data_IF_002747986757
#
_entry.id   IF_002747986757
#
_cell.length_a   1.000
_cell.length_b   1.000
_cell.length_c   1.000
_cell.angle_alpha   90.00
_cell.angle_beta   90.00
_cell.angle_gamma   90.00
#
_symmetry.space_group_name_H-M   'P 1'
#
loop_
_entity.id
_entity.type
_entity.pdbx_description
1 polymer ?
#
# COMPACT_ATOMS: atom_id res chain seq x y z
N UNK A 1 -10.04 2.14 28.41
CA UNK A 1 -11.12 2.47 27.37
C UNK A 1 -10.83 1.85 25.83
N UNK A 2 -11.23 1.25 25.27
CA UNK A 2 -11.20 0.65 24.13
C UNK A 2 -11.66 1.48 23.27
N UNK A 3 -11.02 1.84 22.10
CA UNK A 3 -11.33 2.61 21.13
C UNK A 3 -12.97 1.99 20.22
N UNK A 4 -13.78 3.17 20.21
CA UNK A 4 -15.38 3.09 19.31
C UNK A 4 -14.63 3.05 18.06
N UNK A 5 -15.13 2.31 17.01
CA UNK A 5 -15.51 2.14 15.69
C UNK A 5 -15.39 3.60 15.19
N UNK A 6 -16.06 4.46 16.18
CA UNK A 6 -16.65 5.59 15.72
C UNK A 6 -14.80 6.99 15.89
N UNK A 7 -14.47 6.25 17.09
CA UNK A 7 -12.90 7.08 17.01
C UNK A 7 -12.56 7.10 16.18
N UNK A 8 -11.56 5.70 15.71
CA UNK A 8 -11.34 5.18 14.54
C UNK A 8 -11.38 5.69 13.74
N UNK A 9 -12.34 5.85 13.06
CA UNK A 9 -13.01 6.57 11.69
C UNK A 9 -12.91 8.12 12.05
N UNK A 10 -12.56 9.21 13.36
CA UNK A 10 -12.46 9.74 13.37
C UNK A 10 -10.77 10.89 13.03
N UNK A 11 -10.16 9.23 13.57
CA UNK A 11 -8.66 9.38 13.33
C UNK A 11 -8.58 9.12 12.10
N UNK A 12 -9.00 8.44 10.98
CA UNK A 12 -8.97 8.01 10.00
C UNK A 12 -8.90 9.59 9.29
N UNK A 13 -10.21 10.21 9.15
CA UNK A 13 -10.67 11.56 9.09
C UNK A 13 -9.67 12.61 9.07
N UNK A 14 -8.93 13.01 10.55
CA UNK A 14 -8.25 13.39 11.09
C UNK A 14 -7.00 13.62 10.09
N UNK A 15 -6.10 12.59 9.89
CA UNK A 15 -5.29 11.85 9.24
C UNK A 15 -5.32 12.11 7.52
N UNK A 16 -6.35 12.08 7.33
CA UNK A 16 -6.56 12.50 5.84
C UNK A 16 -7.01 13.94 5.21
N UNK A 17 -7.22 14.70 6.67
CA UNK A 17 -7.33 16.29 6.35
C UNK A 17 -6.36 17.14 7.05
N UNK A 18 -5.21 16.10 7.41
CA UNK A 18 -4.06 16.96 7.77
C UNK A 18 -3.23 16.42 6.40
N UNK A 19 -2.98 15.07 6.06
CA UNK A 19 -2.66 15.21 4.60
C UNK A 19 -2.63 16.16 3.28
N UNK A 20 -4.18 16.57 3.25
CA UNK A 20 -4.71 17.25 2.58
C UNK A 20 -4.30 18.39 2.48
N UNK A 21 -4.26 18.85 3.73
CA UNK A 21 -3.95 20.26 4.33
C UNK A 21 -1.59 20.41 3.81
N UNK A 22 -1.51 19.44 4.54
CA UNK A 22 0.09 19.22 3.62
C UNK A 22 0.53 19.52 2.35
N UNK A 23 -0.19 18.75 2.02
CA UNK A 23 0.32 18.51 0.34
C UNK A 23 -0.32 19.75 -0.47
N UNK A 24 -1.27 20.53 0.19
CA UNK A 24 -1.53 21.95 -0.31
C UNK A 24 -0.83 23.37 -0.13
N UNK A 25 -0.45 23.07 1.17
CA UNK A 25 0.31 24.01 1.70
C UNK A 25 1.41 23.84 1.03
N UNK A 26 2.36 22.48 0.91
CA UNK A 26 3.52 22.45 0.01
C UNK A 26 3.60 23.26 -1.58
N UNK A 27 2.50 22.53 -2.23
CA UNK A 27 1.95 22.87 -3.11
C UNK A 27 1.88 24.36 -3.94
N UNK A 28 1.55 25.24 -2.76
CA UNK A 28 1.69 26.57 -2.29
C UNK A 28 2.49 27.52 -2.55
N UNK A 29 3.18 27.01 -1.31
CA UNK A 29 4.87 27.09 -1.33
C UNK A 29 5.93 26.75 -1.90
N UNK A 30 5.84 25.76 -2.83
CA UNK A 30 7.11 25.11 -3.23
C UNK A 30 6.14 24.80 -5.08
N UNK A 31 5.70 25.99 -5.85
CA UNK A 31 4.91 25.38 -6.77
C UNK A 31 5.91 24.66 -7.93
N UNK A 32 7.05 25.04 -7.99
CA UNK A 32 8.32 24.53 -9.12
C UNK A 32 9.03 23.48 -9.02
N UNK A 33 8.80 22.85 -7.31
CA UNK A 33 9.18 21.48 -6.88
C UNK A 33 8.67 20.40 -7.64
N UNK A 34 9.80 19.97 -8.60
CA UNK A 34 10.16 18.81 -9.39
C UNK A 34 9.70 17.36 -8.13
N UNK A 35 9.82 17.82 -7.08
CA UNK A 35 9.39 16.65 -5.73
C UNK A 35 8.30 16.55 -4.86
N UNK A 36 7.16 16.47 -5.98
CA UNK A 36 6.06 15.24 -5.19
C UNK A 36 5.69 14.37 -4.31
N UNK A 37 5.48 15.01 -3.15
CA UNK A 37 4.90 13.88 -2.12
C UNK A 37 3.58 13.45 -2.58
N UNK A 38 3.09 12.31 -2.57
CA UNK A 38 1.90 11.67 -2.92
C UNK A 38 1.24 11.76 -1.57
N UNK A 39 -0.08 12.58 -1.29
CA UNK A 39 -0.99 12.69 0.22
C UNK A 39 -0.93 11.25 0.51
N UNK A 40 -1.20 10.32 -0.14
CA UNK A 40 -1.10 9.12 0.82
C UNK A 40 0.18 9.10 2.06
N UNK A 41 1.06 9.75 1.64
CA UNK A 41 2.36 9.45 2.40
C UNK A 41 2.53 10.64 3.05
N UNK A 42 1.70 11.89 3.73
CA UNK A 42 1.66 12.74 4.30
C UNK A 42 0.25 12.10 5.29
N UNK A 43 -0.56 11.03 5.15
CA UNK A 43 -1.54 10.48 5.73
C UNK A 43 -0.79 9.21 6.94
N UNK A 44 -0.20 8.74 6.34
CA UNK A 44 0.72 7.90 6.23
C UNK A 44 1.75 8.35 8.01
N UNK A 45 2.31 9.35 7.24
CA UNK A 45 3.56 9.85 8.62
C UNK A 45 2.27 10.11 9.31
N UNK A 46 1.27 11.11 9.45
CA UNK A 46 0.57 11.54 10.03
C UNK A 46 0.15 10.57 11.18
N UNK A 47 -0.69 9.21 10.37
CA UNK A 47 -1.31 8.76 11.41
C UNK A 47 -0.03 7.99 12.49
N UNK A 48 1.32 7.87 12.00
CA UNK A 48 2.18 7.05 12.50
C UNK A 48 2.62 8.56 13.82
N UNK A 49 2.61 9.77 13.68
CA UNK A 49 2.40 10.54 14.64
C UNK A 49 1.48 10.34 15.95
N UNK A 50 0.33 10.42 14.79
CA UNK A 50 -0.88 10.28 15.94
C UNK A 50 -0.92 8.78 16.94
N UNK A 51 -0.62 7.96 16.21
CA UNK A 51 -0.44 6.48 17.20
C UNK A 51 0.41 6.90 18.47
N UNK A 52 1.73 7.42 17.99
CA UNK A 52 2.19 7.34 18.95
C UNK A 52 2.57 8.30 19.93
N UNK A 53 1.68 9.27 19.64
CA UNK A 53 1.28 10.43 20.48
C UNK A 53 0.32 9.94 21.65
N UNK A 54 -0.94 8.96 20.94
CA UNK A 54 -2.02 8.68 21.91
C UNK A 54 -1.50 7.59 22.65
N UNK A 55 -0.42 6.48 22.13
CA UNK A 55 0.11 5.79 23.06
C UNK A 55 1.13 6.13 24.47
N UNK A 56 2.24 6.92 23.78
CA UNK A 56 2.64 7.82 24.61
C UNK A 56 2.65 8.92 25.65
N UNK A 57 1.66 9.96 24.79
CA UNK A 57 1.54 10.77 25.75
C UNK A 57 0.36 10.59 26.64
N UNK A 58 -0.69 9.66 26.32
CA UNK A 58 -1.95 9.47 26.62
C UNK A 58 -2.09 8.47 27.27
N UNK A 59 -1.38 7.48 27.29
CA UNK A 59 -0.83 5.69 27.67
C UNK A 59 -2.49 5.30 27.19
N UNK A 60 -3.44 5.36 25.85
CA UNK A 60 -4.34 5.14 25.61
C UNK A 60 -3.87 3.94 24.44
N UNK A 61 -3.99 2.96 24.54
CA UNK A 61 -4.24 1.51 24.13
C UNK A 61 -5.29 1.70 22.40
N UNK A 62 -4.82 1.79 21.01
CA UNK A 62 -5.00 2.01 20.05
C UNK A 62 -5.62 0.39 19.78
N UNK A 63 -6.87 0.29 19.71
CA UNK A 63 -7.38 -1.07 19.36
C UNK A 63 -7.12 -1.71 18.04
N UNK A 64 -6.44 -1.97 17.66
CA UNK A 64 -5.78 -2.70 16.73
C UNK A 64 -7.38 -3.39 15.30
N UNK A 65 -7.56 -4.46 16.54
CA UNK A 65 -9.08 -4.90 15.42
C UNK A 65 -9.81 -3.83 14.75
N UNK A 66 -10.28 -2.64 15.56
CA UNK A 66 -11.11 -1.36 14.86
C UNK A 66 -10.81 -1.05 13.62
N UNK A 67 -9.21 -0.83 13.56
CA UNK A 67 -8.46 -0.40 12.70
C UNK A 67 -8.11 -1.66 11.52
N UNK A 68 -7.59 -2.38 11.67
CA UNK A 68 -8.36 -3.76 10.94
C UNK A 68 -9.23 -3.82 10.47
N UNK A 69 -10.41 -3.78 10.75
CA UNK A 69 -11.80 -4.32 10.29
C UNK A 69 -11.85 -2.72 8.89
N UNK A 70 -11.97 -1.93 9.31
CA UNK A 70 -11.45 -0.46 9.02
C UNK A 70 -10.90 -0.26 7.76
N UNK A 71 -9.58 -0.53 7.74
CA UNK A 71 -8.90 -0.97 7.03
C UNK A 71 -9.03 -1.62 5.68
N UNK A 72 -9.54 -2.93 6.50
CA UNK A 72 -9.85 -4.14 5.58
C UNK A 72 -11.31 -3.84 4.43
N UNK A 73 -11.82 -2.95 5.03
CA UNK A 73 -13.46 -2.85 4.65
C UNK A 73 -12.77 -1.59 3.39
N UNK A 74 -11.78 -0.38 3.61
CA UNK A 74 -11.28 0.37 2.58
C UNK A 74 -10.52 -0.24 1.76
N UNK A 75 -9.77 -1.47 1.60
CA UNK A 75 -9.32 -2.06 0.67
C UNK A 75 -9.75 -1.96 -0.22
N UNK A 76 -10.85 -3.26 -0.14
CA UNK A 76 -11.55 -3.99 -0.44
C UNK A 76 -12.69 -3.08 -1.27
N UNK A 77 -12.80 -1.67 -0.64
CA UNK A 77 -13.67 -0.63 -1.29
C UNK A 77 -13.00 0.01 -2.58
N UNK A 78 -12.02 0.39 -2.04
CA UNK A 78 -10.92 0.81 -2.78
C UNK A 78 -10.76 -0.11 -4.20
N UNK A 79 -10.36 -1.58 -4.01
CA UNK A 79 -10.15 -2.30 -5.26
C UNK A 79 -10.90 -2.49 -6.24
N UNK A 80 -12.50 -2.61 -5.28
CA UNK A 80 -13.82 -2.36 -6.50
C UNK A 80 -13.58 -1.68 -7.13
N UNK A 81 -14.21 -0.25 -6.49
CA UNK A 81 -14.20 1.08 -6.97
C UNK A 81 -12.63 1.11 -8.59
N UNK A 82 -11.44 0.71 -8.12
CA UNK A 82 -10.61 0.57 -9.26
C UNK A 82 -11.07 -0.44 -10.31
N UNK A 83 -11.20 -1.47 -9.91
CA UNK A 83 -11.80 -2.45 -10.99
C UNK A 83 -13.10 -2.22 -11.57
N UNK A 84 -14.09 -1.41 -11.09
CA UNK A 84 -15.03 -0.47 -11.89
C UNK A 84 -14.87 0.01 -12.44
N UNK A 85 -13.87 1.42 -12.09
CA UNK A 85 -13.24 2.43 -12.73
C UNK A 85 -12.02 2.10 -14.41
N UNK A 86 -11.99 0.80 -14.19
CA UNK A 86 -11.41 0.55 -15.85
C UNK A 86 -12.37 0.57 -16.74
N UNK A 87 -11.82 1.15 -17.60
CA UNK A 87 -12.01 1.30 -19.10
C UNK A 87 -11.32 0.69 -19.99
N UNK A 88 -11.58 -1.06 -20.24
CA UNK A 88 -11.27 -1.45 -21.11
C UNK A 88 -11.38 -1.34 -22.94
N UNK A 89 -12.52 -0.76 -22.93
CA UNK A 89 -12.83 -0.53 -24.28
C UNK A 89 -11.86 0.41 -24.84
N UNK A 90 -11.17 1.51 -24.07
CA UNK A 90 -10.03 2.33 -24.23
C UNK A 90 -9.29 1.79 -25.22
N UNK A 91 -8.92 0.27 -24.31
CA UNK A 91 -7.62 -0.57 -24.55
C UNK A 91 -7.50 -1.43 -26.12
N UNK A 92 -9.32 -1.22 -26.60
CA UNK A 92 -9.06 -1.89 -27.49
C UNK A 92 -8.55 -1.86 -29.32
N UNK A 93 -7.76 -0.41 -29.38
CA UNK A 93 -7.09 -0.33 -30.21
C UNK A 93 -5.67 -0.62 -29.96
N UNK A 94 -5.30 -1.23 -28.64
CA UNK A 94 -3.77 -1.36 -28.30
C UNK A 94 -3.65 -2.72 -27.44
N UNK A 95 -4.73 -3.15 -27.57
CA UNK A 95 -4.62 -4.81 -27.56
C UNK A 95 -3.45 -5.38 -27.17
N UNK A 96 -3.02 -5.60 -28.82
CA UNK A 96 -1.51 -6.37 -28.79
C UNK A 96 -1.01 -6.23 -28.10
N UNK A 97 -0.17 -4.82 -28.16
CA UNK A 97 1.16 -4.57 -27.61
C UNK A 97 1.05 -4.41 -26.53
N UNK A 98 -0.45 -3.92 -25.64
CA UNK A 98 -0.51 -4.09 -24.40
C UNK A 98 -0.68 -5.75 -23.55
N UNK A 99 -1.18 -6.76 -23.90
CA UNK A 99 -0.73 -8.01 -24.14
C UNK A 99 0.64 -8.53 -23.99
N UNK A 100 1.35 -7.98 -24.96
CA UNK A 100 2.87 -8.72 -25.19
C UNK A 100 3.49 -7.88 -24.14
N UNK A 101 3.41 -6.61 -23.78
CA UNK A 101 3.89 -6.23 -22.78
C UNK A 101 4.07 -6.45 -21.04
N UNK A 102 2.41 -6.93 -20.90
CA UNK A 102 1.81 -7.69 -19.59
C UNK A 102 2.87 -8.68 -20.03
N UNK A 103 2.51 -9.64 -20.31
CA UNK A 103 3.47 -10.94 -20.71
C UNK A 103 4.61 -10.90 -20.03
N UNK A 104 5.36 -10.17 -20.96
CA UNK A 104 6.96 -9.75 -20.27
C UNK A 104 7.04 -9.56 -19.38
N UNK A 105 6.24 -8.02 -18.49
CA UNK A 105 6.41 -7.90 -17.38
C UNK A 105 6.29 -9.10 -16.37
N UNK A 106 4.97 -9.86 -16.67
CA UNK A 106 4.59 -10.79 -16.04
C UNK A 106 5.98 -12.26 -15.79
N UNK A 107 6.52 -12.06 -16.90
CA UNK A 107 7.57 -13.32 -17.13
C UNK A 107 8.92 -13.11 -16.38
N UNK A 108 8.85 -11.33 -16.86
CA UNK A 108 10.14 -11.07 -15.63
C UNK A 108 10.51 -11.15 -14.57
N UNK A 109 9.03 -10.26 -13.70
CA UNK A 109 8.45 -10.25 -12.79
C UNK A 109 8.93 -11.95 -11.85
N UNK A 110 8.16 -12.94 -12.51
CA UNK A 110 8.07 -14.20 -12.17
C UNK A 110 9.63 -14.58 -11.82
N UNK A 111 10.51 -14.23 -12.97
CA UNK A 111 11.95 -14.63 -12.97
C UNK A 111 12.78 -14.26 -11.94
N UNK A 112 12.29 -12.83 -11.68
CA UNK A 112 13.18 -12.01 -10.80
C UNK A 112 13.27 -12.73 -8.84
N UNK A 113 11.63 -12.99 -8.78
CA UNK A 113 10.85 -13.51 -7.54
C UNK A 113 11.74 -14.87 -7.21
N UNK A 114 11.83 -15.45 -8.47
CA UNK A 114 12.12 -16.92 -8.27
C UNK A 114 13.89 -17.22 -8.11
N UNK A 115 14.43 -16.43 -9.21
CA UNK A 115 16.00 -16.52 -8.91
C UNK A 115 17.04 -14.83 -8.36
N UNK A 116 15.98 -13.78 -7.78
CA UNK A 116 16.47 -12.80 -6.87
C UNK A 116 15.93 -13.11 -5.77
N UNK A 117 14.70 -12.58 -5.32
CA UNK A 117 14.04 -12.06 -4.29
C UNK A 117 13.83 -13.48 -2.84
N UNK A 118 13.75 -14.28 -3.93
CA UNK A 118 13.06 -15.91 -3.13
C UNK A 118 14.31 -16.07 -2.08
N UNK A 119 15.58 -16.41 -2.76
CA UNK A 119 17.03 -16.69 -2.44
C UNK A 119 17.57 -15.42 -1.62
N UNK A 120 17.81 -14.55 -1.98
CA UNK A 120 17.86 -13.02 -1.12
C UNK A 120 17.40 -13.13 0.41
N UNK A 121 15.37 -13.57 0.44
CA UNK A 121 14.94 -13.66 1.40
C UNK A 121 15.02 -14.66 2.65
N UNK A 122 15.86 -15.67 2.08
CA UNK A 122 16.13 -16.42 3.21
C UNK A 122 15.60 -18.47 2.85
N UNK A 123 14.84 -18.14 1.66
CA UNK A 123 14.31 -19.63 1.09
C UNK A 123 13.32 -19.91 1.92
N UNK A 124 12.35 -19.22 2.88
CA UNK A 124 11.50 -19.40 4.10
C UNK A 124 10.36 -18.68 3.55
N UNK A 125 9.61 -19.73 4.10
CA UNK A 125 7.86 -18.78 4.01
C UNK A 125 7.91 -17.94 3.99
N UNK A 126 8.15 -16.96 5.04
CA UNK A 126 8.20 -15.36 4.85
C UNK A 126 8.60 -14.99 3.67
N UNK A 127 9.81 -15.46 3.02
CA UNK A 127 9.89 -15.63 1.87
C UNK A 127 9.21 -15.62 0.48
N UNK A 128 8.49 -16.74 0.73
CA UNK A 128 7.23 -16.86 -0.17
C UNK A 128 6.07 -15.64 -0.31
N UNK A 129 5.81 -15.44 1.05
CA UNK A 129 5.00 -14.16 0.94
C UNK A 129 5.23 -13.09 0.66
N UNK A 130 6.22 -12.76 1.09
CA UNK A 130 7.40 -11.54 0.20
C UNK A 130 7.13 -11.72 -1.31
N UNK A 131 7.35 -12.47 -1.78
CA UNK A 131 7.64 -12.71 -3.06
C UNK A 131 6.40 -12.43 -3.68
N UNK A 132 5.02 -12.93 -2.92
CA UNK A 132 3.63 -12.44 -3.22
C UNK A 132 3.26 -11.56 -3.42
N UNK A 133 3.55 -10.69 -1.70
CA UNK A 133 3.46 -9.21 -2.24
C UNK A 133 3.96 -8.75 -3.32
N UNK A 134 5.15 -8.73 -3.42
CA UNK A 134 6.36 -8.03 -4.63
C UNK A 134 5.47 -8.10 -5.86
N UNK A 135 4.98 -9.64 -6.32
CA UNK A 135 4.12 -9.94 -6.96
C UNK A 135 3.03 -8.53 -7.54
N UNK A 136 2.28 -8.71 -6.23
CA UNK A 136 0.99 -7.80 -6.35
C UNK A 136 1.61 -6.11 -6.43
N UNK A 137 2.63 -5.91 -5.80
CA UNK A 137 2.84 -4.39 -6.39
C UNK A 137 3.92 -4.24 -7.80
N UNK A 138 4.69 -5.19 -8.17
CA UNK A 138 4.91 -5.17 -9.25
C UNK A 138 4.18 -5.22 -10.70
N UNK A 139 2.94 -6.12 -10.54
CA UNK A 139 1.78 -6.17 -11.31
C UNK A 139 0.33 -5.04 -11.27
N UNK A 140 0.82 -4.47 -10.29
CA UNK A 140 -0.56 -3.63 -9.86
C UNK A 140 -0.05 -2.67 -9.02
N UNK A 141 -0.78 -2.46 -7.87
CA UNK A 141 -0.29 -1.29 -6.75
C UNK A 141 -0.32 -1.59 -5.68
N UNK A 142 0.51 -1.20 -4.27
CA UNK A 142 0.91 -1.58 -2.99
C UNK A 142 -0.80 -2.60 -2.44
N UNK A 143 -2.03 -1.88 -2.52
CA UNK A 143 -3.17 -2.34 -2.14
C UNK A 143 -3.30 -3.62 -2.61
N UNK A 144 -2.81 -4.21 -4.06
CA UNK A 144 -2.71 -5.18 -4.47
C UNK A 144 -1.85 -6.33 -3.52
N UNK A 145 -0.80 -5.85 -3.11
CA UNK A 145 0.36 -6.72 -2.64
C UNK A 145 -0.02 -7.29 -1.65
N UNK A 146 -0.87 -5.94 -0.56
CA UNK A 146 -1.62 -6.43 0.85
C UNK A 146 -2.73 -7.11 0.59
N UNK A 147 -3.17 -7.25 -0.31
CA UNK A 147 -4.70 -8.48 -0.79
C UNK A 147 -4.18 -9.57 -1.11
N UNK A 148 -2.73 -9.58 -1.79
CA UNK A 148 -1.93 -10.88 -1.90
C UNK A 148 -1.44 -11.71 -0.85
N UNK A 149 -0.81 -11.17 0.17
CA UNK A 149 -0.30 -11.52 1.23
C UNK A 149 -1.66 -11.59 2.48
N UNK A 150 -2.94 -11.20 2.32
CA UNK A 150 -3.53 -11.09 3.22
C UNK A 150 -4.05 -12.62 2.97
N UNK A 151 -4.29 -12.99 1.39
CA UNK A 151 -4.90 -14.49 0.82
C UNK A 151 -4.11 -15.57 1.26
N UNK A 152 -2.79 -15.75 1.73
CA UNK A 152 -1.91 -16.42 1.05
C UNK A 152 -1.82 -16.92 2.83
N UNK A 153 -1.88 -15.74 3.60
CA UNK A 153 -1.85 -15.92 4.72
C UNK A 153 -2.80 -16.56 5.77
N UNK A 154 -3.91 -15.83 5.39
CA UNK A 154 -5.51 -16.77 5.77
C UNK A 154 -5.40 -17.98 5.87
N UNK A 155 -4.75 -18.44 4.64
CA UNK A 155 -4.67 -20.10 4.33
C UNK A 155 -3.48 -20.66 4.61
N UNK A 156 -2.41 -20.16 4.63
CA UNK A 156 -0.87 -21.03 5.01
C UNK A 156 -0.30 -20.25 6.32
N UNK A 157 -0.72 -19.72 7.12
CA UNK A 157 -0.75 -18.88 8.10
C UNK A 157 -0.41 -17.45 8.16
N UNK A 158 0.10 -17.16 9.54
CA UNK A 158 0.53 -15.25 9.90
C UNK A 158 2.17 -15.36 9.23
N UNK A 159 2.37 -13.91 8.69
CA UNK A 159 4.13 -13.45 8.55
C UNK A 159 3.68 -12.45 8.70
N UNK A 160 4.28 -12.17 9.79
CA UNK A 160 4.63 -10.74 10.32
C UNK A 160 5.74 -9.79 9.54
N UNK A 161 7.07 -10.74 8.99
CA UNK A 161 7.21 -10.18 8.58
C UNK A 161 6.82 -9.43 6.97
N UNK A 162 6.62 -10.06 6.29
CA UNK A 162 5.89 -10.03 5.18
C UNK A 162 5.07 -8.60 5.35
N UNK A 163 4.23 -8.65 6.56
CA UNK A 163 3.24 -7.23 6.68
C UNK A 163 3.91 -6.64 7.04
N UNK A 164 4.82 -6.27 7.61
CA UNK A 164 5.77 -5.33 8.00
C UNK A 164 6.61 -4.83 6.77
N UNK A 165 7.44 -5.51 5.93
CA UNK A 165 8.24 -5.51 4.94
C UNK A 165 7.77 -4.65 3.45
N UNK A 166 6.38 -5.45 2.85
CA UNK A 166 6.13 -5.45 1.84
C UNK A 166 5.24 -3.92 1.67
N UNK A 167 4.22 -3.75 2.45
CA UNK A 167 4.01 -2.24 2.91
C UNK A 167 4.64 -0.93 2.68
N UNK A 168 5.97 -1.07 3.44
CA UNK A 168 6.99 -0.48 4.23
C UNK A 168 7.86 -0.38 2.62
N UNK A 169 8.41 -1.30 1.72
CA UNK A 169 9.14 -0.78 0.94
C UNK A 169 8.19 -0.63 -0.23
N UNK A 170 6.49 -0.78 -0.60
CA UNK A 170 5.59 -0.88 -1.78
C UNK A 170 5.10 0.85 -1.73
N UNK A 171 4.63 0.89 -0.33
CA UNK A 171 4.01 2.15 0.17
C UNK A 171 5.37 3.25 0.57
N UNK A 172 6.49 3.43 1.00
CA UNK A 172 7.24 4.00 0.89
C UNK A 172 8.58 4.42 0.40
N UNK A 173 9.18 2.83 -0.48
CA UNK A 173 10.41 3.14 -1.04
C UNK A 173 9.38 3.68 -2.64
N UNK A 174 9.00 2.44 -3.37
CA UNK A 174 8.44 2.35 -4.65
C UNK A 174 7.95 3.83 -4.90
N UNK A 175 6.25 3.99 -4.25
CA UNK A 175 5.48 4.87 -4.62
C UNK A 175 6.27 6.62 -3.95
N UNK A 176 7.19 6.72 -3.67
CA UNK A 176 8.14 7.91 -3.29
C UNK A 176 9.04 7.74 -4.32
N UNK A 177 9.73 7.01 -4.89
CA UNK A 177 10.58 6.93 -5.70
C UNK A 177 9.57 6.85 -7.26
N UNK A 178 8.73 6.50 -7.37
CA UNK A 178 7.56 6.51 -8.66
C UNK A 178 7.10 8.16 -9.26
N UNK A 179 7.12 8.78 -7.76
CA UNK A 179 6.58 10.38 -7.44
C UNK A 179 7.98 11.12 -7.69
N UNK A 180 8.98 10.98 -7.41
CA UNK A 180 10.26 11.72 -7.98
C UNK A 180 10.70 11.44 -9.51
N UNK A 181 10.33 10.39 -10.31
CA UNK A 181 10.73 10.00 -11.22
C UNK A 181 9.81 10.50 -12.55
N UNK A 182 8.83 10.19 -12.39
CA UNK A 182 7.34 10.85 -12.79
C UNK A 182 7.06 11.95 -12.88
#
# INVERSE_FOLDING_TARGET
TSMSTLEVLAMFALCLSVSYFLTDLINVHFPDSKFRIPSFVWALLTGIVVRNVLTHAFNYEVFERNIDVLGNVSLYLFLALALISLRLWDLSGLSGVVIIVLLIQTLFIALFLYFVTFPLMGKDYDAAIICAGQCGFGLGATPTAIANIQALTEHFGPSPRAFLLVPLVGAFFIDLINAVVL
#
